data_IF_772182016508
#
_entry.id   IF_772182016508
#
_cell.length_a   1.000
_cell.length_b   1.000
_cell.length_c   1.000
_cell.angle_alpha   90.00
_cell.angle_beta   90.00
_cell.angle_gamma   90.00
#
_symmetry.space_group_name_H-M   'P 1'
#
loop_
_entity.id
_entity.type
_entity.pdbx_description
1 polymer ?
#
# COMPACT_ATOMS: atom_id res chain seq x y z
N UNK A 1 15.67 -2.58 9.73
CA UNK A 1 15.84 -3.76 10.30
C UNK A 1 15.09 -4.21 8.54
N UNK A 2 15.39 -5.78 8.68
CA UNK A 2 15.42 -6.56 7.52
C UNK A 2 13.82 -7.18 8.04
N UNK A 3 12.68 -7.18 6.48
CA UNK A 3 11.29 -7.79 7.20
C UNK A 3 12.15 -9.38 6.81
N UNK A 4 11.98 -10.70 7.52
CA UNK A 4 12.10 -11.71 6.87
C UNK A 4 11.45 -12.54 6.02
N UNK A 5 11.75 -13.40 4.89
CA UNK A 5 10.98 -14.06 3.96
C UNK A 5 9.66 -14.66 4.36
N UNK A 6 8.71 -14.61 3.69
CA UNK A 6 7.30 -15.35 4.21
C UNK A 6 6.45 -14.66 5.01
N UNK A 7 6.91 -13.09 5.74
CA UNK A 7 6.37 -12.47 6.96
C UNK A 7 5.24 -11.51 5.49
N UNK A 8 3.94 -11.43 6.12
CA UNK A 8 2.57 -10.65 5.02
C UNK A 8 1.80 -9.83 6.15
N UNK A 9 1.51 -8.65 5.60
CA UNK A 9 0.61 -8.13 5.99
C UNK A 9 -0.80 -8.65 6.23
N UNK A 10 -0.75 -9.01 7.77
CA UNK A 10 -2.40 -9.67 8.02
C UNK A 10 -2.52 -9.12 9.50
N UNK A 11 -2.78 -7.99 9.49
CA UNK A 11 -3.80 -7.46 10.43
C UNK A 11 -4.95 -7.61 10.70
N UNK A 12 -5.62 -7.75 11.76
CA UNK A 12 -6.83 -8.11 12.69
C UNK A 12 -7.58 -7.18 12.35
N UNK A 13 -9.01 -7.04 12.31
CA UNK A 13 -9.56 -6.16 11.84
C UNK A 13 -9.93 -4.83 13.27
N UNK A 14 -8.95 -5.12 14.36
CA UNK A 14 -9.26 -4.32 15.65
C UNK A 14 -7.81 -3.54 15.40
N UNK A 15 -6.70 -4.04 14.64
CA UNK A 15 -5.09 -3.74 14.23
C UNK A 15 -5.73 -2.54 13.36
N UNK A 16 -6.12 -2.77 12.23
CA UNK A 16 -6.53 -1.81 11.19
C UNK A 16 -7.46 -0.85 11.52
N UNK A 17 -8.31 -0.61 12.53
CA UNK A 17 -9.05 0.55 13.02
C UNK A 17 -8.31 0.90 13.64
N UNK A 18 -7.78 0.70 14.76
CA UNK A 18 -6.89 1.46 16.07
C UNK A 18 -5.58 1.94 15.81
N UNK A 19 -4.68 1.19 15.06
CA UNK A 19 -3.60 1.35 14.57
C UNK A 19 -3.28 2.32 13.46
N UNK A 20 -3.79 1.67 12.34
CA UNK A 20 -4.40 2.38 11.21
C UNK A 20 -5.15 3.47 11.28
N UNK A 21 -6.32 2.89 11.04
CA UNK A 21 -7.23 4.45 10.83
C UNK A 21 -7.22 5.24 11.68
N UNK A 22 -7.58 5.24 12.76
CA UNK A 22 -7.35 6.01 13.76
C UNK A 22 -6.47 6.97 14.39
N UNK A 23 -5.42 6.41 13.72
CA UNK A 23 -3.87 7.00 14.07
C UNK A 23 -3.96 8.03 12.52
N UNK A 24 -4.12 8.12 11.71
CA UNK A 24 -4.21 8.61 10.52
C UNK A 24 -5.17 9.61 10.51
N UNK A 25 -6.18 9.51 11.27
CA UNK A 25 -7.09 10.21 11.45
C UNK A 25 -7.20 11.67 12.47
N UNK A 26 -6.12 10.91 13.56
CA UNK A 26 -5.47 12.14 14.25
C UNK A 26 -4.11 12.88 13.86
N UNK A 27 -4.14 12.51 12.76
CA UNK A 27 -2.90 13.16 12.36
C UNK A 27 -1.16 13.49 12.88
N UNK A 28 -1.34 13.06 14.66
CA UNK A 28 -0.04 13.56 15.17
C UNK A 28 0.63 12.16 15.63
N UNK A 29 -0.54 10.62 15.21
CA UNK A 29 0.90 9.56 15.27
C UNK A 29 1.07 9.01 14.26
N UNK A 30 2.27 8.51 14.26
CA UNK A 30 3.28 7.61 13.02
C UNK A 30 2.76 6.11 12.92
N UNK A 31 2.14 5.96 11.37
CA UNK A 31 1.71 4.67 11.38
C UNK A 31 3.01 3.90 11.81
N UNK A 32 2.25 2.71 12.11
CA UNK A 32 3.17 1.25 12.52
C UNK A 32 4.08 0.75 11.47
N UNK A 33 3.57 1.22 9.79
CA UNK A 33 4.28 1.03 8.86
C UNK A 33 3.88 1.56 7.62
N UNK A 34 4.51 1.63 6.62
CA UNK A 34 4.24 2.62 5.98
C UNK A 34 3.89 1.95 4.10
N UNK A 35 3.16 0.69 4.80
CA UNK A 35 2.61 -0.24 3.65
C UNK A 35 1.23 0.14 3.55
N UNK A 36 0.74 1.25 3.58
CA UNK A 36 -0.70 1.63 3.52
C UNK A 36 -0.23 3.47 2.82
N UNK A 37 -0.97 3.01 1.73
CA UNK A 37 -1.02 4.63 0.60
C UNK A 37 -1.68 4.90 0.45
N UNK A 38 -1.98 6.67 0.44
CA UNK A 38 -2.56 7.52 0.32
C UNK A 38 -3.52 7.31 -1.40
N UNK A 39 -4.51 7.10 -1.52
CA UNK A 39 -5.03 6.97 -3.49
C UNK A 39 -6.75 7.25 -2.99
N UNK A 40 -7.21 8.25 -3.94
CA UNK A 40 -8.11 8.42 -4.53
C UNK A 40 -8.47 7.33 -5.60
N UNK A 41 -9.73 6.40 -4.74
CA UNK A 41 -10.31 5.34 -4.91
C UNK A 41 -11.98 5.34 -5.66
N UNK A 42 -12.54 6.29 -5.56
CA UNK A 42 -13.55 6.82 -5.64
C UNK A 42 -13.70 8.27 -6.50
N UNK A 43 -13.45 8.25 -8.15
CA UNK A 43 -13.25 9.55 -8.60
C UNK A 43 -13.86 9.36 -10.11
N UNK A 44 -14.45 10.70 -10.37
CA UNK A 44 -14.89 10.57 -11.72
C UNK A 44 -13.60 10.64 -12.73
N UNK A 45 -13.58 9.57 -13.24
CA UNK A 45 -12.58 8.70 -14.44
C UNK A 45 -12.78 6.94 -14.40
N UNK A 46 -11.13 6.36 -15.27
CA UNK A 46 -11.23 5.04 -15.30
C UNK A 46 -10.70 4.75 -13.77
N UNK A 47 -11.47 4.77 -12.94
CA UNK A 47 -11.63 3.97 -11.02
C UNK A 47 -12.05 2.72 -11.19
N UNK A 48 -12.09 1.33 -12.12
CA UNK A 48 -12.43 0.27 -11.94
C UNK A 48 -11.47 -0.38 -10.71
N UNK A 49 -11.78 -1.41 -10.19
CA UNK A 49 -11.21 -1.92 -9.21
C UNK A 49 -9.56 -2.26 -9.81
N UNK A 50 -9.85 -2.98 -10.90
CA UNK A 50 -8.11 -3.33 -11.75
C UNK A 50 -7.85 -2.50 -12.31
N UNK A 51 -7.86 -1.04 -12.10
CA UNK A 51 -7.21 0.03 -12.36
C UNK A 51 -6.50 0.88 -11.37
N UNK A 52 -7.22 0.85 -10.18
CA UNK A 52 -7.08 1.51 -8.75
C UNK A 52 -5.16 1.69 -8.44
N UNK A 53 -4.48 0.41 -9.19
CA UNK A 53 -3.11 -0.11 -9.07
C UNK A 53 -1.95 0.33 -10.83
N UNK A 54 -1.02 1.40 -10.02
CA UNK A 54 -0.28 1.40 -11.29
C UNK A 54 0.48 0.98 -10.87
N UNK A 55 1.80 0.91 -12.33
CA UNK A 55 3.16 0.95 -12.55
C UNK A 55 3.81 1.62 -11.71
N UNK A 56 3.46 2.19 -11.17
CA UNK A 56 4.51 3.38 -9.87
C UNK A 56 4.46 3.07 -8.81
N UNK A 57 3.24 1.68 -8.58
CA UNK A 57 3.43 1.43 -7.04
C UNK A 57 4.68 0.86 -7.12
N UNK A 58 4.77 0.98 -5.37
CA UNK A 58 6.18 0.50 -4.82
C UNK A 58 6.40 -1.08 -5.28
N UNK A 59 5.25 -1.89 -5.13
CA UNK A 59 6.00 -3.04 -5.40
C UNK A 59 5.69 -3.60 -7.06
N UNK A 60 5.23 -2.56 -7.80
CA UNK A 60 5.75 -2.81 -9.34
C UNK A 60 7.20 -2.60 -9.71
N UNK A 61 7.88 -3.51 -9.79
CA UNK A 61 9.33 -3.29 -10.20
C UNK A 61 9.00 -2.88 -11.77
N UNK A 62 10.43 -1.64 -11.60
CA UNK A 62 10.28 -0.90 -12.56
C UNK A 62 11.02 -2.14 -14.11
N UNK A 63 10.66 -1.88 -15.15
CA UNK A 63 10.70 -3.13 -16.09
C UNK A 63 12.15 -2.38 -16.57
N UNK A 64 13.08 -3.12 -15.53
CA UNK A 64 14.75 -3.29 -16.09
C UNK A 64 14.62 -4.23 -17.48
N UNK A 65 14.80 -3.73 -18.07
CA UNK A 65 14.87 -4.22 -19.52
C UNK A 65 16.29 -4.98 -19.66
N UNK A 66 15.82 -6.28 -19.57
CA UNK A 66 16.57 -7.73 -19.97
C UNK A 66 15.89 -8.09 -20.49
N UNK A 67 16.94 -7.42 -21.78
CA UNK A 67 17.15 -7.92 -23.71
C UNK A 67 17.72 -9.16 -23.50
N UNK A 68 16.77 -10.72 -23.04
CA UNK A 68 17.72 -11.38 -23.37
C UNK A 68 17.36 -11.81 -24.78
N UNK A 69 18.67 -11.60 -25.44
CA UNK A 69 18.83 -11.61 -27.28
C UNK A 69 20.03 -12.83 -27.18
#
# INVERSE_FOLDING_TARGET
MSVPVGYKFRPTDQELVIDYLRRKSKGAEALPCDVVFEREIYGTGNKFPWQIFTKNDPWEEGNSTSSRS
#
